data_IF_427944404056
#
_entry.id   IF_427944404056
#
_cell.length_a   1.000
_cell.length_b   1.000
_cell.length_c   1.000
_cell.angle_alpha   90.00
_cell.angle_beta   90.00
_cell.angle_gamma   90.00
#
_symmetry.space_group_name_H-M   'P 1'
#
loop_
_entity.id
_entity.type
_entity.pdbx_description
1 polymer ?
#
# COMPACT_ATOMS: atom_id res chain seq x y z
N UNK A 1 3.58 -2.96 7.35
CA UNK A 1 4.49 -3.48 6.01
C UNK A 1 4.75 -2.10 5.01
N UNK A 2 5.45 -2.26 4.57
CA UNK A 2 5.99 -1.07 3.48
C UNK A 2 6.32 -1.50 1.89
N UNK A 3 5.85 -1.22 0.61
CA UNK A 3 5.91 -1.40 -0.32
C UNK A 3 6.61 -0.36 -1.24
N UNK A 4 8.00 -0.72 -2.15
CA UNK A 4 8.24 0.31 -2.76
C UNK A 4 8.82 -0.41 -3.95
N UNK A 5 7.98 0.02 -4.99
CA UNK A 5 7.81 -0.04 -6.55
C UNK A 5 8.54 0.47 -7.72
N UNK A 6 9.48 -0.14 -7.94
CA UNK A 6 10.39 0.75 -8.87
C UNK A 6 10.51 -0.04 -10.33
N UNK A 7 11.17 0.79 -11.46
CA UNK A 7 11.24 0.39 -13.06
C UNK A 7 11.99 -1.66 -12.84
N UNK A 8 12.69 -1.21 -11.79
CA UNK A 8 14.06 -2.24 -11.95
C UNK A 8 13.26 -3.83 -10.83
N UNK A 9 12.37 -3.27 -9.94
CA UNK A 9 11.87 -4.66 -9.47
C UNK A 9 11.01 -3.95 -8.05
N UNK A 10 10.67 -5.11 -6.94
CA UNK A 10 9.49 -4.22 -6.26
C UNK A 10 10.31 -4.94 -4.55
N UNK A 11 10.22 -3.92 -3.29
CA UNK A 11 11.07 -4.32 -2.46
C UNK A 11 9.61 -3.88 -1.29
N UNK A 12 9.86 -5.44 -0.69
CA UNK A 12 8.58 -4.93 0.70
C UNK A 12 9.68 -5.58 1.92
N UNK A 13 9.05 -4.59 3.01
CA UNK A 13 9.14 -4.92 4.19
C UNK A 13 7.95 -5.86 4.80
N UNK A 14 7.92 -6.74 5.64
CA UNK A 14 6.79 -7.32 6.10
C UNK A 14 7.43 -8.22 7.38
N UNK A 15 6.92 -8.18 8.77
CA UNK A 15 7.31 -8.80 9.45
C UNK A 15 6.77 -10.07 9.37
N UNK A 16 7.47 -11.25 10.00
CA UNK A 16 7.19 -12.74 10.23
C UNK A 16 5.64 -13.37 10.46
N UNK A 17 5.07 -12.63 11.19
CA UNK A 17 3.46 -13.07 11.44
C UNK A 17 2.88 -12.64 10.07
N UNK A 18 2.81 -11.42 9.51
CA UNK A 18 2.18 -11.54 7.86
C UNK A 18 2.93 -11.90 6.60
N UNK A 19 3.75 -12.38 6.78
CA UNK A 19 4.55 -13.17 5.78
C UNK A 19 4.19 -14.47 4.73
N UNK A 20 3.82 -15.06 5.97
CA UNK A 20 2.99 -16.25 5.08
C UNK A 20 1.71 -15.85 4.48
N UNK A 21 1.18 -15.11 4.67
CA UNK A 21 -0.57 -14.43 4.36
C UNK A 21 0.03 -13.64 3.00
N UNK A 22 0.72 -12.75 2.98
CA UNK A 22 1.42 -12.03 1.93
C UNK A 22 2.26 -12.78 0.96
N UNK A 23 2.52 -13.89 0.84
CA UNK A 23 3.72 -15.02 0.11
C UNK A 23 2.88 -15.30 -1.40
N UNK A 24 1.41 -15.78 -1.43
CA UNK A 24 0.98 -16.55 -1.89
C UNK A 24 0.47 -15.14 -3.25
N UNK A 25 0.53 -13.75 -2.94
CA UNK A 25 -0.18 -12.61 -3.98
C UNK A 25 1.27 -11.72 -4.13
N UNK A 26 2.40 -12.36 -3.59
CA UNK A 26 4.01 -11.68 -4.35
C UNK A 26 4.55 -12.40 -4.54
N UNK A 27 4.39 -13.91 -4.36
CA UNK A 27 5.78 -14.30 -4.50
C UNK A 27 6.20 -14.54 -6.02
N UNK A 28 4.97 -14.69 -7.45
CA UNK A 28 5.40 -14.62 -8.60
C UNK A 28 6.00 -13.24 -9.25
N UNK A 29 6.08 -12.07 -8.44
CA UNK A 29 6.48 -10.88 -9.35
C UNK A 29 8.05 -10.95 -9.28
N UNK A 30 8.45 -10.42 -10.21
CA UNK A 30 9.72 -10.22 -11.10
C UNK A 30 10.36 -9.05 -9.97
N UNK A 31 11.99 -9.77 -9.68
CA UNK A 31 12.94 -8.84 -9.00
C UNK A 31 12.20 -8.07 -7.72
N UNK A 32 11.84 -9.28 -6.67
CA UNK A 32 11.00 -8.99 -5.57
C UNK A 32 12.29 -9.41 -4.67
N UNK A 33 12.25 -8.33 -3.99
CA UNK A 33 13.29 -8.19 -1.97
C UNK A 33 12.53 -8.13 -0.98
N UNK A 34 12.66 -9.24 -0.29
CA UNK A 34 11.77 -8.97 0.68
C UNK A 34 12.91 -8.89 2.08
N UNK A 35 12.49 -7.74 3.03
CA UNK A 35 12.75 -7.44 3.83
C UNK A 35 12.02 -8.27 4.72
N UNK A 36 12.35 -9.30 5.66
CA UNK A 36 11.66 -9.78 7.15
C UNK A 36 12.99 -10.22 8.30
N UNK A 37 12.59 -9.72 9.10
CA UNK A 37 12.99 -10.20 10.21
C UNK A 37 12.89 -12.54 10.63
N UNK A 38 13.62 -12.78 11.11
CA UNK A 38 13.93 -13.98 11.45
C UNK A 38 12.03 -13.97 12.73
N UNK A 39 11.37 -14.93 12.78
CA UNK A 39 10.04 -15.03 13.87
C UNK A 39 10.98 -15.43 14.74
N UNK A 40 11.80 -16.18 15.56
CA UNK A 40 11.77 -16.13 16.62
C UNK A 40 12.56 -14.76 17.32
N UNK A 41 13.54 -14.23 16.64
CA UNK A 41 14.19 -12.43 17.01
C UNK A 41 13.20 -11.77 17.19
N UNK A 42 12.09 -11.63 16.22
CA UNK A 42 11.19 -10.44 15.93
C UNK A 42 10.06 -10.84 17.37
N UNK A 43 10.23 -11.84 18.41
CA UNK A 43 9.58 -12.11 19.20
C UNK A 43 10.06 -12.28 21.00
N UNK A 44 11.93 -12.35 20.01
CA UNK A 44 12.57 -11.87 21.63
C UNK A 44 12.96 -10.53 21.73
N UNK A 45 12.72 -9.62 20.97
CA UNK A 45 13.15 -8.29 21.03
C UNK A 45 12.50 -7.42 20.17
N UNK A 46 11.38 -6.65 20.42
CA UNK A 46 10.65 -5.30 20.24
C UNK A 46 11.59 -4.19 19.62
N UNK A 47 12.80 -3.97 20.47
CA UNK A 47 13.47 -2.75 19.91
C UNK A 47 14.50 -3.34 18.59
N UNK A 48 14.77 -4.38 18.51
CA UNK A 48 15.45 -5.18 17.46
C UNK A 48 15.12 -5.09 16.26
N UNK A 49 13.48 -5.43 16.26
CA UNK A 49 12.57 -5.28 15.26
C UNK A 49 12.34 -4.12 14.66
N UNK A 50 12.10 -3.27 15.54
CA UNK A 50 11.75 -1.53 15.23
C UNK A 50 13.19 -0.92 14.34
N UNK A 51 14.29 -1.13 15.25
CA UNK A 51 15.60 -1.29 14.46
C UNK A 51 15.36 -1.43 13.31
N UNK A 52 14.90 -3.01 12.81
CA UNK A 52 15.13 -3.63 11.35
C UNK A 52 14.29 -3.29 10.21
N UNK A 53 13.03 -2.86 11.02
CA UNK A 53 12.26 -2.15 9.84
C UNK A 53 12.81 -0.44 9.75
N UNK A 54 13.44 0.22 10.26
CA UNK A 54 14.01 1.45 10.08
C UNK A 54 15.10 0.96 9.21
N UNK A 55 16.04 0.25 9.27
CA UNK A 55 17.39 0.00 8.36
C UNK A 55 16.90 -0.54 7.13
N UNK A 56 15.72 -1.67 7.25
CA UNK A 56 14.87 -2.03 5.86
C UNK A 56 14.40 -1.13 5.25
N UNK A 57 14.05 0.26 6.01
CA UNK A 57 13.51 1.42 5.18
C UNK A 57 14.58 1.90 4.11
N UNK A 58 15.30 1.92 5.06
CA UNK A 58 16.83 2.91 4.55
C UNK A 58 17.14 1.90 3.52
N UNK A 59 17.30 0.90 3.49
CA UNK A 59 17.93 0.32 2.13
C UNK A 59 16.98 0.29 1.10
N UNK A 60 15.78 -0.01 1.53
CA UNK A 60 14.51 0.12 0.17
C UNK A 60 14.97 1.58 -0.48
N UNK A 61 15.29 2.22 0.23
CA UNK A 61 15.11 3.63 -0.39
C UNK A 61 16.48 3.54 -0.92
N UNK A 62 17.94 3.16 -0.99
CA UNK A 62 19.33 3.42 -1.65
C UNK A 62 18.92 3.49 -3.26
N UNK A 63 19.49 4.49 -3.72
CA UNK A 63 19.26 4.72 -5.12
C UNK A 63 17.93 5.42 -5.80
N UNK A 64 17.11 5.92 -5.22
CA UNK A 64 16.03 6.88 -5.12
C UNK A 64 16.21 7.51 -5.10
N UNK A 65 16.21 8.63 -6.03
CA UNK A 65 15.68 10.17 -5.68
C UNK A 65 14.71 11.16 -5.94
N UNK A 66 13.50 10.40 -6.44
CA UNK A 66 12.01 10.82 -7.01
C UNK A 66 11.37 9.63 -6.04
N UNK A 67 10.60 10.18 -5.27
CA UNK A 67 9.35 9.17 -4.51
C UNK A 67 8.08 9.51 -4.95
N UNK A 68 7.22 9.07 -5.25
CA UNK A 68 5.80 9.25 -5.45
C UNK A 68 5.26 8.62 -4.05
N UNK A 69 3.95 9.21 -3.34
CA UNK A 69 3.19 8.51 -2.08
C UNK A 69 1.92 9.08 -2.77
N UNK A 70 0.90 7.97 -2.35
CA UNK A 70 -0.50 8.28 -2.40
C UNK A 70 -0.88 9.10 -0.72
N UNK A 71 -0.70 10.61 -1.46
CA UNK A 71 -1.21 11.87 -0.13
C UNK A 71 -2.84 11.80 -0.05
N UNK A 72 -3.56 12.51 -1.18
CA UNK A 72 -4.40 13.01 -1.26
C UNK A 72 -5.81 12.02 -1.36
N UNK A 73 -6.88 12.01 -1.35
CA UNK A 73 -7.70 10.69 -1.56
C UNK A 73 -9.51 11.76 -1.93
N UNK A 74 -10.52 10.90 -2.31
CA UNK A 74 -11.32 11.51 -3.01
C UNK A 74 -12.25 12.81 -1.56
N UNK A 75 -11.94 12.10 -0.69
CA UNK A 75 -12.67 12.60 0.85
C UNK A 75 -11.37 13.54 1.35
N UNK A 76 -10.48 13.87 1.19
CA UNK A 76 -9.65 14.55 1.69
C UNK A 76 -8.58 15.35 0.82
N UNK A 77 -9.05 16.58 -0.06
CA UNK A 77 -8.16 17.15 -0.94
C UNK A 77 -7.72 18.32 -0.44
N UNK A 78 -7.02 17.83 0.84
CA UNK A 78 -6.03 19.46 1.38
C UNK A 78 -4.65 19.42 0.10
N UNK A 79 -4.07 20.20 0.19
CA UNK A 79 -3.09 20.35 -0.64
C UNK A 79 -1.87 20.01 -0.29
N UNK A 80 -1.17 19.32 -1.12
CA UNK A 80 -0.08 18.07 -0.68
C UNK A 80 1.36 19.44 -0.20
N UNK A 81 1.82 19.17 0.66
CA UNK A 81 2.99 19.77 1.09
C UNK A 81 4.04 18.91 1.82
N UNK A 82 5.72 18.64 1.17
CA UNK A 82 6.70 17.79 1.65
C UNK A 82 6.49 17.95 3.07
N UNK A 83 6.45 18.63 3.66
CA UNK A 83 6.70 18.90 5.33
C UNK A 83 5.59 17.86 6.20
N UNK A 84 4.71 17.68 5.21
CA UNK A 84 3.60 16.99 5.89
C UNK A 84 4.18 15.39 6.40
N UNK A 85 4.91 15.14 5.21
CA UNK A 85 5.82 13.62 5.19
C UNK A 85 6.41 13.58 6.50
N UNK A 86 7.40 14.75 6.65
CA UNK A 86 8.29 14.59 7.32
C UNK A 86 7.77 14.34 8.94
N UNK A 87 6.20 14.52 9.13
CA UNK A 87 5.76 14.03 10.59
C UNK A 87 5.47 12.50 10.92
N UNK A 88 5.62 11.88 9.48
CA UNK A 88 5.30 10.20 9.82
C UNK A 88 6.42 9.65 10.58
N UNK A 89 5.58 8.86 11.22
CA UNK A 89 7.00 8.19 12.02
C UNK A 89 7.82 7.54 11.87
N UNK A 90 8.20 6.60 10.67
CA UNK A 90 9.12 5.94 9.80
C UNK A 90 9.96 6.73 9.22
N UNK A 91 9.85 8.14 8.63
CA UNK A 91 10.36 9.27 8.06
C UNK A 91 10.95 9.96 8.82
N UNK A 92 10.67 10.46 10.41
CA UNK A 92 11.51 10.64 11.49
C UNK A 92 12.73 9.66 11.73
N UNK A 93 12.21 8.81 11.39
CA UNK A 93 12.96 7.52 11.92
C UNK A 93 14.06 7.36 11.07
N UNK A 94 14.13 7.73 10.11
CA UNK A 94 14.89 8.05 8.91
C UNK A 94 15.83 9.19 9.30
N UNK A 95 15.71 10.22 9.92
CA UNK A 95 16.28 11.07 9.69
C UNK A 95 17.56 11.14 11.22
N UNK A 96 17.13 9.53 12.30
CA UNK A 96 17.93 9.64 13.27
C UNK A 96 19.08 9.45 12.82
N UNK A 97 20.31 9.99 13.84
CA UNK A 97 21.67 9.69 13.83
C UNK A 97 21.57 7.95 14.00
N UNK A 98 22.46 6.77 13.05
CA UNK A 98 22.63 5.68 13.63
C UNK A 98 21.88 4.28 12.43
N UNK A 99 20.58 5.30 11.81
CA UNK A 99 20.28 4.17 10.83
C UNK A 99 20.74 4.70 9.36
N UNK A 100 21.05 5.83 9.01
CA UNK A 100 21.95 5.91 8.15
C UNK A 100 21.20 6.75 7.10
N UNK A 101 20.16 7.36 7.33
CA UNK A 101 19.45 8.37 6.76
C UNK A 101 19.73 9.99 6.30
N UNK A 102 20.51 10.09 7.23
CA UNK A 102 21.70 11.02 7.34
C UNK A 102 20.73 12.53 7.03
N UNK A 103 19.83 12.81 7.82
CA UNK A 103 18.88 14.31 7.39
C UNK A 103 17.37 14.15 7.10
N UNK A 104 16.96 14.99 6.64
CA UNK A 104 15.36 15.20 6.23
C UNK A 104 15.22 14.14 5.32
N UNK A 105 14.41 13.39 5.52
CA UNK A 105 13.66 12.66 4.11
C UNK A 105 13.65 13.12 2.86
N UNK A 106 13.14 14.77 3.19
CA UNK A 106 12.64 15.41 1.46
C UNK A 106 14.11 16.60 1.12
N UNK A 107 15.46 16.63 2.20
CA UNK A 107 16.22 17.13 1.49
C UNK A 107 17.14 16.17 0.50
N UNK A 108 16.77 14.89 1.06
CA UNK A 108 17.54 13.60 0.01
C UNK A 108 16.79 13.45 -0.91
N UNK A 109 15.32 13.22 -1.04
CA UNK A 109 14.72 12.66 -2.01
C UNK A 109 13.46 13.96 -2.07
N UNK A 110 12.95 13.71 -3.49
CA UNK A 110 11.93 14.73 -4.34
C UNK A 110 10.95 13.91 -3.90
N UNK A 111 9.87 14.45 -3.30
CA UNK A 111 8.75 13.80 -2.77
C UNK A 111 7.71 14.39 -3.93
N UNK A 112 6.77 14.02 -4.70
CA UNK A 112 5.47 14.29 -5.08
C UNK A 112 3.87 13.50 -4.90
N UNK A 113 3.16 14.42 -4.52
CA UNK A 113 1.72 13.03 -4.99
C UNK A 113 1.13 12.73 -6.19
N UNK A 114 1.03 11.53 -6.01
CA UNK A 114 0.60 10.15 -7.15
C UNK A 114 -1.07 10.12 -7.23
N UNK A 115 -1.64 10.70 -5.91
CA UNK A 115 -3.17 10.06 -5.57
C UNK A 115 -3.88 10.69 -6.80
N UNK A 116 -3.85 11.11 -7.55
CA UNK A 116 -5.06 11.73 -9.18
C UNK A 116 -4.02 10.27 -9.99
N UNK A 117 -3.02 10.31 -10.35
CA UNK A 117 -2.49 8.85 -11.28
C UNK A 117 -3.28 7.74 -10.64
N UNK A 118 -3.49 7.59 -9.70
CA UNK A 118 -3.82 5.78 -8.72
C UNK A 118 -5.07 6.52 -8.83
N UNK A 119 -6.11 7.25 -8.62
CA UNK A 119 -7.41 7.50 -8.94
C UNK A 119 -8.09 7.02 -10.03
N UNK A 120 -7.37 7.09 -11.29
CA UNK A 120 -7.43 7.10 -12.94
C UNK A 120 -7.28 5.71 -13.20
N UNK A 121 -6.45 4.49 -11.76
CA UNK A 121 -6.17 3.44 -11.65
C UNK A 121 -7.08 2.62 -11.28
N UNK A 122 -7.99 3.33 -10.30
CA UNK A 122 -8.92 2.64 -9.29
C UNK A 122 -10.16 2.60 -9.89
N UNK A 123 -10.38 3.52 -10.80
CA UNK A 123 -11.45 4.05 -11.41
C UNK A 123 -11.70 2.89 -12.45
N UNK A 124 -10.90 2.43 -13.34
CA UNK A 124 -11.20 1.23 -13.82
C UNK A 124 -11.59 0.21 -13.56
N UNK A 125 -12.58 -0.92 -14.38
CA UNK A 125 -13.00 -1.88 -13.52
C UNK A 125 -12.04 -3.05 -14.03
N UNK A 126 -11.82 -3.79 -12.84
CA UNK A 126 -11.12 -5.17 -13.28
C UNK A 126 -11.51 -6.14 -13.58
N UNK A 127 -10.89 -7.14 -14.06
CA UNK A 127 -11.72 -8.48 -14.62
C UNK A 127 -12.27 -9.49 -12.99
N UNK A 128 -11.90 -9.19 -12.04
CA UNK A 128 -12.29 -9.83 -10.64
C UNK A 128 -13.76 -8.80 -10.56
N UNK A 129 -13.68 -7.74 -10.54
CA UNK A 129 -15.10 -6.73 -10.41
C UNK A 129 -15.97 -6.70 -11.16
N UNK A 130 -15.59 -6.91 -12.54
CA UNK A 130 -16.51 -7.87 -13.62
C UNK A 130 -17.15 -9.15 -13.47
N UNK A 131 -16.29 -10.33 -12.74
CA UNK A 131 -16.74 -11.59 -12.27
C UNK A 131 -17.52 -10.78 -11.17
N UNK A 132 -17.65 -10.51 -10.19
CA UNK A 132 -18.46 -10.00 -9.20
C UNK A 132 -19.63 -9.72 -9.44
N UNK A 133 -19.35 -8.71 -10.30
CA UNK A 133 -20.51 -7.77 -10.98
C UNK A 133 -21.80 -8.38 -11.57
N UNK A 134 -21.09 -9.71 -12.38
CA UNK A 134 -21.92 -10.51 -12.55
C UNK A 134 -22.58 -11.79 -12.21
N UNK A 135 -21.41 -12.29 -11.15
CA UNK A 135 -21.78 -13.43 -10.99
C UNK A 135 -22.95 -13.67 -9.68
N UNK A 136 -22.59 -11.84 -8.95
CA UNK A 136 -23.41 -12.30 -7.44
C UNK A 136 -23.93 -11.01 -7.46
N UNK A 137 -23.99 -9.74 -8.24
CA UNK A 137 -24.72 -8.18 -8.10
C UNK A 137 -25.90 -8.07 -8.87
N UNK A 138 -25.82 -8.80 -10.08
CA UNK A 138 -26.32 -8.83 -10.73
C UNK A 138 -27.57 -9.95 -10.79
N UNK A 139 -27.31 -11.06 -10.44
CA UNK A 139 -28.28 -12.07 -10.07
C UNK A 139 -28.68 -11.24 -9.06
N UNK A 140 -28.53 -11.04 -7.88
CA UNK A 140 -29.54 -10.39 -6.87
C UNK A 140 -30.09 -9.18 -7.09
N UNK A 141 -29.88 -8.36 -8.26
CA UNK A 141 -30.38 -7.22 -8.60
C UNK A 141 -32.10 -8.00 -9.24
N UNK A 142 -31.46 -9.02 -10.57
CA UNK A 142 -32.35 -9.47 -11.22
C UNK A 142 -33.40 -9.95 -10.53
N UNK A 143 -33.26 -10.72 -9.27
CA UNK A 143 -34.13 -11.24 -8.26
C UNK A 143 -35.27 -10.14 -7.65
N UNK A 144 -34.11 -9.28 -6.54
CA UNK A 144 -35.08 -8.24 -6.33
C UNK A 144 -36.11 -7.25 -7.23
N UNK A 145 -35.67 -7.23 -8.34
CA UNK A 145 -36.15 -6.45 -9.35
C UNK A 145 -37.93 -7.43 -9.69
N UNK A 146 -37.29 -8.63 -10.22
CA UNK A 146 -38.42 -9.55 -10.28
C UNK A 146 -39.65 -9.71 -9.18
N UNK A 147 -38.93 -9.42 -8.30
CA UNK A 147 -39.88 -9.16 -6.51
C UNK A 147 -41.21 -8.25 -6.62
N UNK A 148 -40.50 -7.41 -7.18
CA UNK A 148 -40.95 -5.95 -7.30
C UNK A 148 -41.61 -5.71 -8.34
N UNK A 149 -41.42 -5.91 -9.52
CA UNK A 149 -42.33 -5.82 -10.69
C UNK A 149 -43.62 -6.63 -10.28
N UNK A 150 -43.86 -7.84 -9.92
CA UNK A 150 -44.30 -8.94 -9.43
C UNK A 150 -45.56 -8.61 -8.31
N UNK A 151 -44.79 -7.63 -7.26
CA UNK A 151 -45.58 -7.46 -6.54
C UNK A 151 -46.58 -6.09 -6.75
N UNK A 152 -46.14 -5.53 -8.11
CA UNK A 152 -47.22 -4.35 -8.56
C UNK A 152 -48.03 -4.23 -9.07
N UNK A 153 -47.84 -5.77 -10.25
CA UNK A 153 -48.58 -6.26 -10.71
C UNK A 153 -49.87 -7.08 -10.15
N UNK A 154 -49.68 -7.70 -8.65
CA UNK A 154 -50.52 -8.02 -7.88
C UNK A 154 -51.15 -6.85 -7.40
N UNK A 155 -50.83 -5.71 -7.34
CA UNK A 155 -52.05 -4.58 -6.51
C UNK A 155 -52.92 -3.98 -7.67
N UNK A 156 -53.48 -4.69 -8.89
CA UNK A 156 -54.34 -4.27 -9.84
C UNK A 156 -55.08 -4.70 -10.17
#
# INVERSE_FOLDING_TARGET
>A
MMLLIRQDGVRIYCNPVNYPYLLPYIAHWKNLQIFCMAEDKYHEDEEEAEEYKIRSFVAMMEGSNRVGLPYSSRFNQQQFSPMVIEKWPIIQAFALEGFGGGGFFTMKHEVFDVSSRLEHIYTRLDPIGLENLVTEQLSQFEQQWTSLIKNIDVER
#
